data_IF_870121644354
#
_entry.id   IF_870121644354
#
_cell.length_a   1.000
_cell.length_b   1.000
_cell.length_c   1.000
_cell.angle_alpha   90.00
_cell.angle_beta   90.00
_cell.angle_gamma   90.00
#
_symmetry.space_group_name_H-M   'P 1'
#
loop_
_entity.id
_entity.type
_entity.pdbx_description
1 polymer ?
#
# COMPACT_ATOMS: atom_id res chain seq x y z
N UNK A 1 24.17 -69.75 -16.65
CA UNK A 1 24.57 -68.67 -16.01
C UNK A 1 24.23 -67.38 -16.14
N UNK A 2 23.42 -67.03 -17.38
CA UNK A 2 22.43 -65.80 -17.73
C UNK A 2 21.94 -65.03 -16.48
N UNK A 3 20.84 -66.02 -16.19
CA UNK A 3 19.84 -65.09 -15.24
C UNK A 3 20.75 -64.15 -14.25
N UNK A 4 21.32 -64.77 -13.33
CA UNK A 4 22.38 -64.13 -12.40
C UNK A 4 22.82 -62.61 -12.92
N UNK A 5 23.77 -62.56 -13.51
CA UNK A 5 24.02 -61.33 -14.35
C UNK A 5 22.85 -60.46 -14.95
N UNK A 6 21.78 -61.04 -15.50
CA UNK A 6 20.50 -60.37 -15.41
C UNK A 6 20.27 -59.43 -14.19
N UNK A 7 19.62 -60.64 -12.80
CA UNK A 7 19.72 -59.39 -11.63
C UNK A 7 20.42 -58.73 -11.57
N UNK A 8 21.72 -58.70 -11.70
CA UNK A 8 22.78 -57.66 -11.27
C UNK A 8 22.48 -56.76 -12.07
N UNK A 9 22.49 -56.84 -13.16
CA UNK A 9 22.17 -55.71 -14.07
C UNK A 9 21.12 -54.42 -14.08
N UNK A 10 19.51 -55.42 -13.42
CA UNK A 10 18.29 -54.56 -12.80
C UNK A 10 19.00 -54.30 -11.41
N UNK A 11 19.71 -54.89 -10.52
CA UNK A 11 20.04 -54.16 -9.18
C UNK A 11 20.60 -53.01 -9.31
N UNK A 12 22.12 -52.56 -10.37
CA UNK A 12 23.02 -51.75 -10.04
C UNK A 12 21.99 -50.59 -11.38
N UNK A 13 21.16 -50.81 -11.96
CA UNK A 13 19.90 -50.08 -12.91
C UNK A 13 19.06 -49.46 -11.85
N UNK A 14 18.66 -49.95 -10.77
CA UNK A 14 17.76 -49.28 -9.81
C UNK A 14 18.56 -48.81 -9.16
N UNK A 15 19.35 -48.75 -8.60
CA UNK A 15 20.01 -48.16 -7.81
C UNK A 15 20.95 -46.68 -8.03
N UNK A 16 21.07 -46.75 -9.75
CA UNK A 16 21.40 -45.67 -10.52
C UNK A 16 20.32 -44.78 -10.30
N UNK A 17 19.25 -45.48 -10.83
CA UNK A 17 17.99 -44.74 -11.15
C UNK A 17 17.18 -44.16 -9.69
N UNK A 18 17.59 -44.34 -8.60
CA UNK A 18 17.18 -44.06 -7.56
C UNK A 18 18.05 -42.83 -7.00
N UNK A 19 19.12 -43.09 -7.25
CA UNK A 19 20.36 -42.38 -7.05
C UNK A 19 20.30 -40.95 -7.60
N UNK A 20 19.65 -40.91 -8.88
CA UNK A 20 19.26 -39.81 -9.65
C UNK A 20 18.46 -39.17 -9.65
N UNK A 21 17.45 -39.64 -9.46
CA UNK A 21 16.02 -39.17 -8.48
C UNK A 21 16.43 -38.32 -7.36
N UNK A 22 16.96 -38.88 -6.94
CA UNK A 22 17.77 -38.37 -4.64
C UNK A 22 17.99 -36.98 -5.72
N UNK A 23 18.94 -36.97 -6.36
CA UNK A 23 20.08 -36.30 -6.97
C UNK A 23 19.11 -34.34 -7.32
N UNK A 24 18.03 -35.14 -7.97
CA UNK A 24 17.54 -34.21 -8.87
C UNK A 24 16.37 -33.59 -7.70
N UNK A 25 15.98 -34.26 -7.14
CA UNK A 25 15.15 -33.78 -6.14
C UNK A 25 15.95 -32.79 -4.81
N UNK A 26 17.59 -33.04 -4.31
CA UNK A 26 17.91 -32.43 -3.55
C UNK A 26 18.21 -30.86 -4.08
N UNK A 27 18.90 -30.80 -5.24
CA UNK A 27 19.05 -29.78 -6.46
C UNK A 27 17.73 -29.06 -6.35
N UNK A 28 16.46 -29.29 -6.80
CA UNK A 28 14.93 -28.94 -7.22
C UNK A 28 14.58 -28.37 -5.49
N UNK A 29 15.12 -29.03 -4.47
CA UNK A 29 14.81 -28.88 -3.10
C UNK A 29 15.67 -27.46 -2.64
N UNK A 30 17.04 -27.26 -3.28
CA UNK A 30 17.67 -26.05 -3.10
C UNK A 30 17.58 -24.84 -4.10
N UNK A 31 17.33 -25.05 -5.00
CA UNK A 31 17.21 -24.32 -6.30
C UNK A 31 15.73 -23.95 -6.31
N UNK A 32 14.42 -24.08 -6.46
CA UNK A 32 13.05 -24.01 -6.59
C UNK A 32 12.70 -23.24 -5.79
N UNK A 33 12.01 -22.36 -6.43
CA UNK A 33 11.04 -21.14 -5.45
C UNK A 33 10.43 -20.83 -4.25
N UNK A 34 10.18 -22.36 -3.13
CA UNK A 34 10.49 -22.73 -1.80
C UNK A 34 11.15 -23.20 -1.71
N UNK A 35 12.55 -23.47 -1.91
CA UNK A 35 14.09 -24.03 -1.42
C UNK A 35 14.45 -22.38 -0.42
N UNK A 36 15.27 -23.22 0.16
CA UNK A 36 16.21 -22.13 1.08
C UNK A 36 16.80 -20.56 0.34
N UNK A 37 17.12 -20.79 -0.36
CA UNK A 37 17.21 -19.65 -1.07
C UNK A 37 16.22 -18.09 -1.67
N UNK A 38 15.03 -18.66 -1.74
CA UNK A 38 13.86 -17.75 -2.34
C UNK A 38 12.94 -17.03 -1.07
N UNK A 39 13.65 -17.56 -0.05
CA UNK A 39 13.60 -16.62 1.49
C UNK A 39 13.60 -15.10 1.54
N UNK A 40 15.09 -14.69 1.01
CA UNK A 40 14.90 -13.33 1.05
C UNK A 40 14.30 -12.40 0.66
N UNK A 41 13.51 -12.81 -0.24
CA UNK A 41 12.97 -11.75 -1.18
C UNK A 41 11.39 -11.37 -0.74
N UNK A 42 11.23 -12.85 -0.08
CA UNK A 42 9.35 -12.99 0.46
C UNK A 42 9.62 -12.39 1.52
N UNK A 43 10.92 -12.32 2.70
CA UNK A 43 11.09 -11.95 4.18
C UNK A 43 11.19 -10.61 3.43
N UNK A 44 11.70 -10.26 2.73
CA UNK A 44 11.77 -8.44 2.48
C UNK A 44 10.50 -7.69 2.09
N UNK A 45 9.80 -8.65 1.26
CA UNK A 45 8.40 -7.97 0.97
C UNK A 45 7.46 -7.61 2.25
N UNK A 46 7.56 -8.83 2.94
CA UNK A 46 6.67 -9.00 4.32
C UNK A 46 7.34 -7.75 5.54
N UNK A 47 8.76 -7.55 5.62
CA UNK A 47 8.98 -6.30 6.03
C UNK A 47 8.61 -5.04 5.30
N UNK A 48 8.64 -5.23 3.99
CA UNK A 48 8.00 -4.01 3.53
C UNK A 48 6.43 -4.02 3.40
N UNK A 49 5.54 -4.47 3.93
CA UNK A 49 4.57 -4.74 3.70
C UNK A 49 4.00 -4.27 5.50
N UNK A 50 5.01 -4.90 6.15
CA UNK A 50 4.43 -4.26 7.45
C UNK A 50 4.79 -2.93 8.10
N UNK A 51 5.71 -2.59 7.33
CA UNK A 51 6.33 -1.42 7.70
C UNK A 51 5.71 -0.16 6.73
N UNK A 52 4.71 -0.30 6.05
CA UNK A 52 3.39 0.13 5.53
C UNK A 52 2.63 0.05 6.12
N UNK A 53 2.16 -0.65 6.56
CA UNK A 53 1.08 -1.64 7.15
C UNK A 53 1.40 -0.14 8.82
N UNK A 54 2.31 -0.39 9.25
CA UNK A 54 2.82 0.57 10.21
C UNK A 54 2.36 2.07 10.42
N UNK A 55 2.84 2.66 9.15
CA UNK A 55 3.24 3.64 8.66
C UNK A 55 1.48 4.30 8.61
N UNK A 56 0.33 3.10 7.89
CA UNK A 56 -0.81 3.55 7.33
C UNK A 56 -1.87 3.22 8.54
N UNK A 57 -1.15 2.85 9.67
CA UNK A 57 -2.10 2.99 10.88
C UNK A 57 -1.70 3.94 11.88
N UNK A 58 -0.59 3.92 12.33
CA UNK A 58 -0.31 5.49 12.30
C UNK A 58 -0.61 7.06 11.89
N UNK A 59 -0.85 6.80 10.48
CA UNK A 59 -1.79 7.88 10.02
C UNK A 59 -3.19 7.81 10.10
N UNK A 60 -3.84 6.87 10.30
CA UNK A 60 -5.39 6.56 10.01
C UNK A 60 -5.13 6.80 12.07
N UNK A 61 -4.92 6.51 12.53
CA UNK A 61 -4.66 6.97 13.92
C UNK A 61 -5.04 8.39 14.25
N UNK A 62 -4.01 8.97 13.73
CA UNK A 62 -3.66 10.47 13.63
C UNK A 62 -4.98 10.87 13.47
N UNK A 63 -5.22 11.05 12.15
CA UNK A 63 -6.73 11.47 11.63
C UNK A 63 -7.97 10.72 12.05
N UNK A 64 -7.70 9.71 12.63
CA UNK A 64 -9.21 9.60 13.82
C UNK A 64 -9.05 10.11 14.88
N UNK A 65 -8.30 10.52 15.68
CA UNK A 65 -7.73 10.92 16.56
C UNK A 65 -8.13 12.44 16.50
N UNK A 66 -7.80 13.28 15.32
CA UNK A 66 -8.55 14.45 14.80
C UNK A 66 -9.74 14.50 14.55
N UNK A 67 -10.62 13.63 13.74
CA UNK A 67 -11.52 13.66 13.63
C UNK A 67 -12.58 13.34 15.29
N UNK A 68 -12.02 12.56 16.11
CA UNK A 68 -12.25 12.24 17.18
C UNK A 68 -12.90 14.08 17.96
N UNK A 69 -11.35 14.53 18.04
CA UNK A 69 -11.69 15.62 18.51
C UNK A 69 -12.75 16.95 17.59
N UNK A 70 -13.03 16.37 16.60
CA UNK A 70 -14.15 17.20 15.89
C UNK A 70 -15.69 16.30 16.21
N UNK A 71 -15.64 15.02 16.24
CA UNK A 71 -17.08 14.84 16.31
C UNK A 71 -17.60 14.62 17.54
N UNK A 72 -16.63 14.76 18.70
CA UNK A 72 -17.38 14.39 20.11
C UNK A 72 -18.34 16.03 20.33
N UNK A 73 -18.57 16.67 18.93
CA UNK A 73 -19.92 17.61 19.59
C UNK A 73 -20.41 17.59 17.92
N UNK A 74 -20.47 17.10 17.04
CA UNK A 74 -20.83 17.25 15.47
C UNK A 74 -19.63 17.93 15.09
N UNK A 75 -19.82 18.17 13.43
CA UNK A 75 -19.22 18.68 12.47
C UNK A 75 -19.97 20.10 12.65
N UNK A 76 -19.13 21.32 13.32
CA UNK A 76 -19.58 22.97 13.40
C UNK A 76 -21.04 22.89 12.19
N UNK A 77 -22.06 23.20 12.17
CA UNK A 77 -23.05 23.73 11.23
C UNK A 77 -22.39 25.03 10.41
N UNK A 78 -21.51 25.89 11.37
CA UNK A 78 -21.65 26.95 10.97
C UNK A 78 -20.02 26.18 9.70
N UNK A 79 -18.95 25.78 9.79
CA UNK A 79 -18.35 25.15 8.93
C UNK A 79 -18.50 24.70 7.70
N UNK A 80 -20.01 23.61 7.97
CA UNK A 80 -20.83 23.45 6.78
C UNK A 80 -20.78 23.98 6.21
N UNK A 81 -21.87 25.30 6.50
CA UNK A 81 -22.37 25.97 6.05
C UNK A 81 -21.38 27.03 4.91
N UNK A 82 -20.16 27.16 5.97
CA UNK A 82 -19.56 28.49 5.20
C UNK A 82 -18.75 27.05 3.51
N UNK A 83 -18.09 25.85 3.93
CA UNK A 83 -18.21 25.37 2.79
C UNK A 83 -19.04 24.85 1.91
N UNK A 84 -20.21 24.64 2.06
CA UNK A 84 -20.95 24.89 1.17
C UNK A 84 -21.46 26.11 0.32
N UNK A 85 -21.20 27.43 1.24
CA UNK A 85 -21.55 28.76 0.53
C UNK A 85 -20.13 28.91 -0.53
N UNK A 86 -18.75 28.45 -0.01
CA UNK A 86 -17.58 28.89 -0.75
C UNK A 86 -17.24 27.68 -1.97
N UNK A 87 -17.96 26.78 -2.05
CA UNK A 87 -17.20 25.54 -2.87
C UNK A 87 -18.84 25.10 -3.81
N UNK A 88 -20.09 25.38 -3.35
CA UNK A 88 -21.02 24.56 -3.86
C UNK A 88 -22.29 26.28 -4.13
N UNK A 89 -21.32 27.25 -3.87
CA UNK A 89 -22.23 28.30 -4.00
C UNK A 89 -23.54 28.21 -3.28
N UNK A 90 -23.88 27.47 -2.65
CA UNK A 90 -25.25 27.59 -1.78
C UNK A 90 -25.43 28.24 -1.06
N UNK A 91 -26.39 29.04 -1.20
CA UNK A 91 -27.09 30.70 -0.68
C UNK A 91 -28.21 30.56 0.08
N UNK A 92 -28.21 30.79 1.47
CA UNK A 92 -29.95 30.95 2.00
C UNK A 92 -30.65 32.07 1.13
N UNK A 93 -32.01 31.80 1.01
CA UNK A 93 -33.12 32.51 -0.09
C UNK A 93 -33.13 34.14 0.56
N UNK A 94 -32.60 34.34 1.76
CA UNK A 94 -32.22 35.98 2.50
C UNK A 94 -30.71 36.46 2.30
N UNK A 95 -29.68 35.59 1.72
CA UNK A 95 -28.44 35.43 1.80
C UNK A 95 -28.69 36.79 0.76
N UNK A 96 -27.55 37.95 0.91
CA UNK A 96 -27.40 38.96 0.41
C UNK A 96 -25.86 38.79 -0.27
N UNK A 97 -25.58 38.63 -1.93
CA UNK A 97 -24.37 38.61 -2.36
C UNK A 97 -23.65 39.99 -2.70
N UNK A 98 -22.53 40.39 -2.51
CA UNK A 98 -21.76 41.69 -2.54
C UNK A 98 -20.56 41.10 -3.37
N UNK A 99 -20.49 41.39 -4.45
CA UNK A 99 -19.44 41.88 -5.76
C UNK A 99 -18.63 43.01 -5.29
N UNK A 100 -17.59 43.00 -4.76
CA UNK A 100 -16.62 44.56 -5.05
C UNK A 100 -15.52 43.93 -6.09
N UNK A 101 -15.43 45.18 -7.14
CA UNK A 101 -14.81 45.60 -7.91
C UNK A 101 -13.59 45.82 -7.42
N UNK A 102 -12.07 44.72 -7.51
CA UNK A 102 -11.18 45.29 -6.75
C UNK A 102 -10.57 46.23 -7.85
N UNK A 103 -10.85 47.18 -8.74
CA UNK A 103 -10.41 47.76 -9.74
C UNK A 103 -10.68 49.62 -8.95
N UNK A 104 -11.51 49.53 -8.62
CA UNK A 104 -12.08 50.92 -7.76
C UNK A 104 -11.80 50.66 -5.94
N UNK A 105 -10.93 49.78 -5.76
CA UNK A 105 -10.65 49.77 -4.00
C UNK A 105 -9.01 51.05 -4.06
N UNK A 106 -9.05 51.88 -2.95
CA UNK A 106 -8.13 52.43 -3.48
C UNK A 106 -6.50 51.76 -2.61
N UNK A 107 -6.48 50.80 -2.16
CA UNK A 107 -5.48 50.14 -2.17
C UNK A 107 -4.57 49.93 -3.68
N UNK A 108 -5.02 49.48 -4.48
CA UNK A 108 -4.29 49.74 -5.76
C UNK A 108 -3.55 50.46 -6.39
N UNK A 109 -3.78 51.98 -5.62
CA UNK A 109 -2.96 52.98 -5.93
C UNK A 109 -1.36 53.28 -5.71
N UNK A 110 -1.76 52.37 -4.23
CA UNK A 110 -0.39 52.06 -3.53
C UNK A 110 0.65 51.58 -4.06
N UNK A 111 0.28 49.72 -4.83
CA UNK A 111 1.22 49.59 -5.19
C UNK A 111 2.04 49.75 -6.71
N UNK A 112 1.36 50.43 -7.61
CA UNK A 112 1.25 51.25 -9.01
C UNK A 112 2.44 51.97 -8.76
N UNK A 113 3.01 52.92 -7.47
CA UNK A 113 3.78 53.63 -7.66
C UNK A 113 5.66 53.21 -6.59
N UNK A 114 5.65 51.76 -6.95
CA UNK A 114 7.05 51.16 -6.27
C UNK A 114 7.58 50.37 -7.42
#
# INVERSE_FOLDING_TARGET
MHVARQRLIFMTGSFLLTSALVLFFVFHIIAGDRGILARPELDRKIILAEEKLELLQRHQQFLAQRIGLMRSDSVDADMLAETARAELGLYAPNDVIITIDLSNLKFSEDLVDQ
#
